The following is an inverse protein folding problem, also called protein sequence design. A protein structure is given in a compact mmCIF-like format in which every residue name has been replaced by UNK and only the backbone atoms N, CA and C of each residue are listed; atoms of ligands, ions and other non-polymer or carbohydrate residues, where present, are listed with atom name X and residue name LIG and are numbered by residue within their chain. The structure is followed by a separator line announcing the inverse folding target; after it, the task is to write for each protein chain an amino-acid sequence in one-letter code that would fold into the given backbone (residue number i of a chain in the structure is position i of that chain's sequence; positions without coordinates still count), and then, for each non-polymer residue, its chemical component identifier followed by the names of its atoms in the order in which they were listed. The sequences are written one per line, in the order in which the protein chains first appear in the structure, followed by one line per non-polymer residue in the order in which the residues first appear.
data_IF_353729839991
#
_entry.id   IF_353729839991
#
_cell.length_a   1.000
_cell.length_b   1.000
_cell.length_c   1.000
_cell.angle_alpha   90.00
_cell.angle_beta   90.00
_cell.angle_gamma   90.00
#
_symmetry.space_group_name_H-M   'P 1'
#
loop_
_entity.id
_entity.type
_entity.pdbx_description
1 polymer ?
#
# COMPACT_ATOMS: atom_id res chain seq x y z
N UNK A 1 -32.12 96.12 29.72
CA UNK A 1 -31.12 95.10 29.97
C UNK A 1 -31.56 93.86 30.14
N UNK A 2 -31.65 93.08 28.90
CA UNK A 2 -31.90 91.57 28.74
C UNK A 2 -30.97 91.03 28.23
N UNK A 3 -30.07 89.97 28.69
CA UNK A 3 -28.51 89.10 28.60
C UNK A 3 -29.02 87.94 28.04
N UNK A 4 -28.40 88.13 26.69
CA UNK A 4 -28.40 86.71 25.90
C UNK A 4 -27.39 85.96 26.26
N UNK A 5 -28.12 83.93 26.53
CA UNK A 5 -26.97 83.48 26.56
C UNK A 5 -27.36 82.41 25.33
N UNK A 6 -26.36 82.47 24.72
CA UNK A 6 -25.94 81.07 23.72
C UNK A 6 -25.62 80.34 24.73
N UNK A 7 -26.72 78.81 24.05
CA UNK A 7 -26.06 77.41 24.95
C UNK A 7 -25.06 76.79 23.85
N UNK A 8 -23.87 77.01 24.35
CA UNK A 8 -22.64 75.47 24.19
C UNK A 8 -23.12 74.15 23.68
N UNK A 9 -23.15 73.92 22.55
CA UNK A 9 -23.50 72.09 22.54
C UNK A 9 -22.12 71.54 22.56
N UNK A 10 -22.14 70.31 23.73
CA UNK A 10 -20.65 69.60 23.85
C UNK A 10 -19.94 69.08 22.58
N UNK A 11 -19.28 69.42 22.34
CA UNK A 11 -18.04 68.63 21.50
C UNK A 11 -17.91 67.46 21.90
N UNK A 12 -18.60 66.04 21.55
CA UNK A 12 -17.81 64.82 21.80
C UNK A 12 -16.69 64.68 21.66
N UNK A 13 -15.43 64.88 22.34
CA UNK A 13 -13.86 64.19 22.51
C UNK A 13 -13.86 63.27 22.15
N UNK A 14 -13.22 62.74 21.21
CA UNK A 14 -13.17 61.14 20.67
C UNK A 14 -11.58 60.95 21.57
N UNK A 15 -11.51 60.63 22.62
CA UNK A 15 -10.34 60.30 22.85
C UNK A 15 -9.73 58.93 22.21
N UNK A 16 -9.02 58.97 22.06
CA UNK A 16 -7.87 57.78 21.36
C UNK A 16 -7.32 56.71 22.06
N UNK A 17 -7.46 55.20 21.73
CA UNK A 17 -7.20 54.84 22.50
C UNK A 17 -5.91 54.52 23.27
N UNK A 18 -5.27 54.31 24.51
CA UNK A 18 -4.05 54.19 24.77
C UNK A 18 -3.18 53.48 24.14
N UNK A 19 -1.92 53.78 23.42
CA UNK A 19 -1.19 52.97 22.73
C UNK A 19 -0.82 51.68 23.08
N UNK A 20 -0.79 51.22 24.81
CA UNK A 20 -0.86 49.70 25.06
C UNK A 20 -1.85 49.19 24.58
N UNK A 21 -3.08 49.61 24.68
CA UNK A 21 -4.43 48.80 23.72
C UNK A 21 -4.31 48.46 22.15
N UNK A 22 -3.51 48.88 21.37
CA UNK A 22 -2.83 49.26 20.30
C UNK A 22 -2.48 47.90 20.21
N UNK A 23 -1.24 47.93 20.99
CA UNK A 23 0.00 47.09 21.16
C UNK A 23 -0.96 45.62 21.63
N UNK A 24 -1.77 45.57 22.26
CA UNK A 24 -2.31 44.27 23.34
C UNK A 24 -3.20 43.64 21.95
N UNK A 25 -4.00 44.65 20.96
CA UNK A 25 -4.96 43.96 20.18
C UNK A 25 -4.23 43.49 18.46
N UNK A 26 -3.07 44.45 18.31
CA UNK A 26 -1.98 43.97 17.15
C UNK A 26 -1.16 42.69 18.05
N UNK A 27 -0.81 42.08 19.17
CA UNK A 27 -0.23 40.75 19.34
C UNK A 27 -1.49 39.77 19.25
N UNK A 28 -2.99 40.26 19.87
CA UNK A 28 -3.97 39.09 19.50
C UNK A 28 -4.27 39.07 18.21
N UNK A 29 -3.97 39.78 16.85
CA UNK A 29 -4.29 39.48 15.75
C UNK A 29 -2.93 38.66 15.42
N UNK A 30 -2.27 38.78 15.41
CA UNK A 30 -0.61 38.26 15.32
C UNK A 30 -0.70 36.68 15.79
N UNK A 31 -0.96 36.74 16.93
CA UNK A 31 -1.48 35.29 17.03
C UNK A 31 -2.73 34.33 16.82
N UNK A 32 -3.67 35.12 16.46
CA UNK A 32 -4.50 34.60 15.92
C UNK A 32 -4.18 34.22 14.25
N UNK A 33 -3.59 35.15 13.80
CA UNK A 33 -2.93 34.97 12.07
C UNK A 33 -1.98 34.09 12.09
N UNK A 34 -0.81 33.47 13.47
CA UNK A 34 -0.11 32.70 13.32
C UNK A 34 -0.64 31.52 13.85
N UNK A 35 -2.07 30.93 14.97
CA UNK A 35 -2.71 30.11 14.72
C UNK A 35 -3.31 29.52 13.63
N UNK A 36 -4.17 30.53 12.97
CA UNK A 36 -4.88 30.06 11.87
C UNK A 36 -3.79 29.39 10.56
N UNK A 37 -2.23 30.18 10.54
CA UNK A 37 -1.07 29.97 9.22
C UNK A 37 -0.61 28.66 9.91
N UNK A 38 -0.77 28.27 11.26
CA UNK A 38 -0.21 26.68 11.54
C UNK A 38 -1.16 26.13 11.37
N UNK A 39 -2.69 26.40 11.03
CA UNK A 39 -3.44 25.02 11.59
C UNK A 39 -3.89 24.53 9.83
N UNK A 40 -3.61 25.76 8.85
CA UNK A 40 -4.06 25.94 7.33
C UNK A 40 -2.69 24.95 6.77
N UNK A 41 -1.42 25.77 7.35
CA UNK A 41 -0.12 24.83 6.61
C UNK A 41 0.08 23.81 7.04
N UNK A 42 -0.08 23.42 8.30
CA UNK A 42 0.10 22.04 8.98
C UNK A 42 -1.00 21.16 9.17
N UNK A 43 -2.11 21.66 9.30
CA UNK A 43 -3.29 20.51 9.39
C UNK A 43 -4.03 20.06 8.27
N UNK A 44 -3.26 19.99 7.13
CA UNK A 44 -3.73 19.24 5.91
C UNK A 44 -2.68 18.29 5.61
N UNK A 45 -1.94 17.54 6.39
CA UNK A 45 -1.55 16.30 6.44
C UNK A 45 -2.39 15.19 6.12
N UNK A 46 -2.77 14.66 4.78
CA UNK A 46 -3.38 13.69 4.66
C UNK A 46 -3.66 12.45 5.78
N UNK A 47 -4.14 11.86 6.43
CA UNK A 47 -4.09 11.12 7.00
C UNK A 47 -3.71 9.82 6.82
N UNK A 48 -2.50 9.55 7.55
CA UNK A 48 -1.62 8.43 7.09
C UNK A 48 -2.40 7.33 7.23
N UNK A 49 -2.36 6.08 6.31
CA UNK A 49 -2.93 4.96 6.88
C UNK A 49 -3.09 4.51 8.34
N UNK A 50 -3.70 4.09 8.53
CA UNK A 50 -3.70 3.38 10.18
C UNK A 50 -3.45 1.88 10.32
N UNK A 51 -2.67 1.59 11.92
CA UNK A 51 -1.70 0.13 11.66
C UNK A 51 -3.18 -0.91 10.95
N UNK A 52 -4.63 -0.95 11.08
CA UNK A 52 -5.27 -1.83 10.63
C UNK A 52 -6.25 -1.70 9.16
N UNK A 53 -5.07 -0.61 8.82
CA UNK A 53 -5.98 0.00 7.13
C UNK A 53 -5.71 -1.37 5.86
N UNK A 54 -6.39 -1.47 5.05
CA UNK A 54 -6.15 -2.61 4.06
C UNK A 54 -4.89 -1.80 3.43
N UNK A 55 -4.69 -0.73 3.19
CA UNK A 55 -3.41 -0.13 2.63
C UNK A 55 -2.11 -0.60 3.18
N UNK A 56 -2.11 -0.73 4.85
CA UNK A 56 -1.03 -1.02 5.56
C UNK A 56 -0.67 -2.67 5.32
N UNK A 57 -2.27 -3.56 5.84
CA UNK A 57 -2.29 -5.15 5.27
C UNK A 57 -2.06 -5.63 3.93
N UNK A 58 -2.13 -4.76 3.01
CA UNK A 58 -1.97 -5.33 1.55
C UNK A 58 -0.55 -5.01 1.51
N UNK A 59 0.59 -3.65 1.86
CA UNK A 59 1.54 -3.45 2.25
C UNK A 59 2.90 -4.87 2.76
N UNK A 60 2.17 -5.31 3.92
CA UNK A 60 2.82 -5.95 4.51
C UNK A 60 2.90 -7.91 3.89
N UNK A 61 2.10 -8.11 3.23
CA UNK A 61 0.98 -9.53 2.86
C UNK A 61 2.20 -9.78 1.81
N UNK A 62 1.88 -8.84 0.38
CA UNK A 62 2.54 -8.63 -0.32
C UNK A 62 4.32 -8.66 -0.60
N UNK A 63 4.33 -8.04 0.25
CA UNK A 63 5.90 -8.00 0.78
C UNK A 63 6.62 -9.14 0.72
N UNK A 64 5.76 -10.10 1.96
CA UNK A 64 6.17 -11.47 1.87
C UNK A 64 5.91 -12.07 0.57
N UNK A 65 4.74 -11.87 0.22
CA UNK A 65 4.46 -12.53 -1.49
C UNK A 65 5.58 -12.53 -2.08
N UNK A 66 5.67 -11.18 -2.22
CA UNK A 66 7.01 -10.83 -3.61
C UNK A 66 8.51 -10.99 -2.92
N UNK A 67 8.61 -11.66 -1.79
CA UNK A 67 10.23 -12.22 -1.43
C UNK A 67 9.82 -13.02 -1.60
N UNK A 68 8.73 -14.22 -2.04
CA UNK A 68 9.25 -15.43 -2.32
C UNK A 68 8.96 -15.92 -4.04
N UNK A 69 7.87 -15.09 -4.53
CA UNK A 69 8.52 -15.07 -6.35
C UNK A 69 10.20 -14.45 -6.41
N UNK A 70 10.81 -13.57 -5.70
CA UNK A 70 12.07 -13.13 -6.44
C UNK A 70 12.83 -14.46 -5.54
N UNK A 71 12.40 -15.16 -5.06
CA UNK A 71 13.06 -16.65 -4.33
C UNK A 71 13.35 -17.16 -5.19
N UNK A 72 11.82 -17.58 -6.22
CA UNK A 72 11.76 -18.67 -6.88
C UNK A 72 12.34 -18.14 -8.59
N UNK A 73 12.16 -17.47 -8.78
CA UNK A 73 12.74 -16.20 -10.24
C UNK A 73 14.10 -16.10 -10.18
N UNK A 74 15.05 -15.86 -8.85
CA UNK A 74 16.24 -16.39 -8.82
C UNK A 74 17.00 -17.75 -8.73
N UNK A 75 16.38 -19.01 -8.26
CA UNK A 75 16.68 -19.84 -8.59
C UNK A 75 16.61 -20.65 -9.75
N UNK A 76 15.38 -20.51 -10.66
CA UNK A 76 15.03 -20.43 -12.07
C UNK A 76 16.37 -19.65 -12.88
N UNK A 77 16.88 -18.29 -12.94
CA UNK A 77 17.47 -17.99 -13.45
C UNK A 77 18.44 -18.49 -13.63
N UNK A 78 19.27 -19.14 -12.02
CA UNK A 78 20.45 -19.54 -11.99
C UNK A 78 20.45 -21.38 -13.02
N UNK A 79 19.64 -21.69 -12.54
CA UNK A 79 19.07 -23.27 -13.39
C UNK A 79 18.79 -23.56 -14.92
N UNK A 80 18.02 -22.78 -15.69
CA UNK A 80 17.52 -22.78 -16.68
C UNK A 80 18.25 -22.41 -17.26
N UNK A 81 18.07 -23.46 -18.94
CA UNK A 81 18.90 -23.12 -19.96
C UNK A 81 18.30 -22.28 -20.85
N UNK A 82 16.89 -21.91 -20.87
CA UNK A 82 16.37 -21.29 -21.40
C UNK A 82 16.39 -19.74 -21.63
N UNK A 83 16.69 -19.02 -22.53
CA UNK A 83 16.66 -17.65 -22.59
C UNK A 83 15.78 -16.69 -22.37
N UNK A 84 14.36 -17.20 -23.20
CA UNK A 84 13.14 -16.48 -22.52
C UNK A 84 13.00 -16.72 -21.79
N UNK A 85 13.09 -17.59 -20.26
CA UNK A 85 12.51 -18.14 -19.25
C UNK A 85 13.33 -17.58 -18.20
N UNK A 86 15.01 -17.06 -18.66
CA UNK A 86 16.01 -16.67 -17.53
C UNK A 86 15.89 -14.90 -18.14
N UNK A 87 15.38 -14.30 -19.21
CA UNK A 87 14.94 -13.01 -19.12
C UNK A 87 13.70 -13.00 -18.33
N UNK A 88 12.49 -13.86 -18.03
CA UNK A 88 11.30 -13.47 -17.54
C UNK A 88 11.77 -13.26 -16.07
N UNK A 89 12.52 -14.37 -15.61
CA UNK A 89 13.08 -14.91 -14.00
C UNK A 89 13.39 -13.63 -13.60
N UNK A 90 14.24 -12.54 -14.72
CA UNK A 90 15.45 -11.59 -13.92
C UNK A 90 14.23 -10.24 -13.99
N UNK A 91 13.20 -10.33 -15.40
CA UNK A 91 12.54 -9.40 -15.19
C UNK A 91 11.24 -9.39 -13.70
N UNK A 92 10.79 -10.75 -13.48
CA UNK A 92 10.23 -10.63 -12.45
C UNK A 92 11.13 -10.68 -11.14
N UNK A 93 12.22 -10.90 -10.69
CA UNK A 93 12.95 -10.67 -9.64
C UNK A 93 13.11 -8.94 -9.27
N UNK A 94 13.72 -8.33 -10.48
CA UNK A 94 13.93 -7.11 -10.59
C UNK A 94 11.94 -6.51 -10.31
N UNK A 95 11.87 -6.32 -11.07
CA UNK A 95 10.37 -5.96 -10.88
C UNK A 95 9.66 -5.91 -9.23
N UNK A 96 9.85 -7.40 -8.85
CA UNK A 96 9.14 -7.46 -8.03
C UNK A 96 9.75 -7.18 -6.36
N UNK A 97 10.80 -7.07 -6.85
CA UNK A 97 12.22 -6.26 -5.47
C UNK A 97 11.43 -4.91 -5.53
N UNK A 98 11.60 -4.27 -6.38
CA UNK A 98 11.14 -2.82 -6.75
C UNK A 98 9.72 -2.28 -6.17
N UNK A 99 8.46 -3.15 -5.97
CA UNK A 99 7.53 -3.65 -5.83
C UNK A 99 7.34 -3.64 -4.18
N UNK A 100 8.26 -4.43 -3.56
CA UNK A 100 8.90 -4.84 -1.85
C UNK A 100 9.24 -3.50 -1.16
N UNK A 101 10.55 -3.45 -2.06
CA UNK A 101 10.62 -1.92 -1.60
C UNK A 101 10.13 -0.80 -1.68
N UNK A 102 9.08 -0.26 -2.37
CA UNK A 102 8.02 0.30 -2.58
C UNK A 102 7.21 0.34 -1.67
N UNK A 103 5.96 -1.12 -0.87
CA UNK A 103 5.99 -0.90 -0.32
C UNK A 103 6.29 -0.94 1.43
N UNK A 104 7.82 -1.50 1.72
CA UNK A 104 8.18 -1.26 2.46
C UNK A 104 8.14 0.48 2.88
N UNK A 105 9.14 1.46 1.86
CA UNK A 105 8.87 2.95 2.05
C UNK A 105 7.68 3.18 2.72
N UNK A 106 6.44 2.39 1.92
CA UNK A 106 5.13 3.50 2.69
C UNK A 106 5.13 2.78 3.71
N UNK A 107 5.19 1.59 4.52
CA UNK A 107 5.52 1.38 5.94
C UNK A 107 6.00 2.09 7.03
N UNK A 108 7.07 2.72 6.58
CA UNK A 108 8.47 3.38 7.55
C UNK A 108 7.08 4.78 7.22
N UNK A 109 6.98 5.37 6.45
CA UNK A 109 6.54 6.88 6.41
C UNK A 109 5.28 7.09 6.99
N UNK A 110 4.71 5.68 7.01
CA UNK A 110 3.30 6.02 7.85
C UNK A 110 3.79 5.49 9.23
N UNK A 111 4.52 5.03 10.18
CA UNK A 111 5.32 4.43 10.88
C UNK A 111 4.72 3.46 11.59
N UNK A 112 4.34 2.49 10.97
CA UNK A 112 4.01 1.04 11.12
C UNK A 112 5.13 -0.10 10.40
N UNK A 113 4.85 -0.78 11.56
CA UNK A 113 5.84 -2.03 11.57
C UNK A 113 5.94 -2.52 10.25
N UNK A 114 6.42 -3.66 9.60
CA UNK A 114 6.79 -3.96 8.24
C UNK A 114 5.99 -5.71 8.29
N UNK A 115 5.71 -5.57 9.25
CA UNK A 115 5.03 -7.49 9.49
C UNK A 115 3.95 -7.21 10.36
N UNK A 116 2.79 -7.88 10.08
CA UNK A 116 1.67 -8.39 11.17
C UNK A 116 1.88 -9.79 11.46
N UNK A 117 0.68 -9.63 12.81
CA UNK A 117 0.66 -11.12 13.45
C UNK A 117 -0.59 -11.99 12.95
N UNK A 118 -1.13 -11.25 11.55
CA UNK A 118 -2.43 -11.48 10.95
C UNK A 118 -2.56 -11.43 9.90
N UNK A 119 -1.74 -12.22 9.16
CA UNK A 119 -1.99 -11.90 7.49
C UNK A 119 -3.40 -12.18 7.21
N UNK A 120 -3.46 -11.32 6.16
CA UNK A 120 -4.96 -11.40 5.11
C UNK A 120 -6.23 -11.18 6.07
N UNK A 121 -5.75 -10.42 7.20
CA UNK A 121 -7.11 -9.75 7.69
C UNK A 121 -7.41 -8.76 8.01
N UNK A 122 -6.85 -7.81 7.12
CA UNK A 122 -7.42 -6.45 6.50
C UNK A 122 -8.60 -6.83 4.85
N UNK A 123 -8.29 -8.27 4.47
CA UNK A 123 -9.26 -8.53 3.27
C UNK A 123 -10.76 -8.44 4.09
N UNK A 124 -10.83 -9.45 5.26
CA UNK A 124 -12.40 -9.37 6.07
C UNK A 124 -13.33 -8.87 5.57
N UNK A 125 -12.63 -7.26 5.66
CA UNK A 125 -13.73 -6.46 4.75
C UNK A 125 -14.54 -6.35 3.65
N UNK A 126 -13.66 -6.73 3.21
CA UNK A 126 -14.04 -7.09 1.54
C UNK A 126 -15.60 -8.14 1.13
N UNK A 127 -15.10 -9.14 2.72
CA UNK A 127 -16.06 -10.25 2.45
C UNK A 127 -17.70 -9.86 2.59
N UNK A 128 -18.04 -8.93 3.03
CA UNK A 128 -19.10 -8.17 3.42
C UNK A 128 -19.96 -8.49 2.17
N UNK A 129 -19.43 -8.95 0.88
CA UNK A 129 -20.66 -8.75 -0.18
C UNK A 129 -20.49 -9.72 -1.11
N UNK A 130 -20.09 -10.69 -1.01
CA UNK A 130 -19.36 -12.36 -1.59
C UNK A 130 -19.44 -13.23 -0.37
N UNK A 131 -20.64 -13.78 -0.41
CA UNK A 131 -20.58 -15.12 0.51
C UNK A 131 -20.06 -15.94 -0.20
N UNK A 132 -18.90 -16.36 -0.35
CA UNK A 132 -18.07 -17.93 -0.98
C UNK A 132 -18.06 -18.71 0.52
N UNK A 133 -19.11 -19.63 0.99
CA UNK A 133 -19.20 -20.79 1.80
C UNK A 133 -18.11 -21.28 2.24
N UNK A 134 -17.51 -20.63 3.32
CA UNK A 134 -16.28 -21.56 3.87
C UNK A 134 -16.46 -20.96 5.24
N UNK A 135 -16.76 -21.64 6.46
CA UNK A 135 -15.92 -21.78 7.69
C UNK A 135 -16.28 -20.60 8.50
N UNK A 136 -16.91 -20.26 8.66
CA UNK A 136 -17.00 -18.50 9.72
C UNK A 136 -16.22 -19.55 11.17
N UNK A 137 -15.04 -19.37 11.51
CA UNK A 137 -15.16 -19.21 12.68
C UNK A 137 -13.46 -20.05 13.25
N UNK A 138 -12.64 -20.38 12.58
CA UNK A 138 -11.29 -21.23 12.86
C UNK A 138 -10.26 -20.46 12.56
N UNK A 139 -9.35 -20.40 13.56
CA UNK A 139 -7.96 -19.78 12.95
C UNK A 139 -7.48 -20.09 12.06
N UNK A 140 -7.15 -19.70 10.55
CA UNK A 140 -6.83 -20.41 9.46
C UNK A 140 -4.90 -20.54 9.82
N UNK A 141 -4.70 -22.19 9.74
CA UNK A 141 -2.92 -22.14 9.86
C UNK A 141 -2.57 -21.52 8.61
N UNK A 142 -1.36 -20.94 8.96
CA UNK A 142 -0.03 -20.35 8.42
C UNK A 142 0.24 -21.13 7.13
N UNK A 143 -0.25 -22.02 6.71
CA UNK A 143 -0.46 -23.36 5.43
C UNK A 143 -2.00 -22.97 4.95
N UNK A 144 -2.54 -22.60 5.21
CA UNK A 144 -3.88 -22.26 4.61
C UNK A 144 -3.50 -20.43 4.13
N UNK A 145 -3.39 -19.80 5.01
CA UNK A 145 -3.09 -18.61 4.39
C UNK A 145 -2.52 -18.45 3.33
N UNK A 146 -1.07 -18.91 3.21
CA UNK A 146 -0.21 -19.47 2.26
C UNK A 146 -1.07 -19.54 0.75
N UNK A 147 -1.45 -20.62 1.01
CA UNK A 147 -2.11 -21.42 -0.34
C UNK A 147 -3.34 -20.35 -0.71
N UNK A 148 -4.17 -19.76 0.40
CA UNK A 148 -4.68 -18.57 -0.16
C UNK A 148 -4.10 -17.62 -1.07
N UNK A 149 -2.96 -17.71 -0.43
CA UNK A 149 -2.10 -16.29 -1.06
C UNK A 149 -1.40 -16.51 -2.71
N UNK A 150 -1.72 -18.02 -2.60
CA UNK A 150 -0.89 -18.96 -4.24
C UNK A 150 0.40 -19.16 -4.18
N UNK A 151 0.84 -18.92 -2.53
CA UNK A 151 2.43 -18.99 -2.39
C UNK A 151 2.54 -20.88 -2.05
N UNK A 152 4.04 -20.79 -3.15
CA UNK A 152 4.63 -22.06 -3.07
C UNK A 152 4.63 -22.52 -1.48
N UNK A 153 4.54 -23.99 -1.11
CA UNK A 153 4.91 -24.73 0.24
C UNK A 153 6.62 -24.34 0.32
N UNK A 154 6.83 -25.19 1.50
CA UNK A 154 8.60 -25.14 1.67
C UNK A 154 8.92 -26.49 1.21
N UNK A 155 7.95 -27.56 0.72
CA UNK A 155 7.90 -28.85 0.25
C UNK A 155 8.58 -28.12 -1.63
N UNK A 156 7.50 -27.94 -2.04
CA UNK A 156 7.72 -27.82 -3.68
C UNK A 156 8.87 -26.63 -3.69
N UNK A 157 9.41 -25.13 -2.99
CA UNK A 157 10.17 -24.78 -3.36
C UNK A 157 11.53 -25.70 -2.98
N UNK A 158 11.58 -26.88 -2.28
CA UNK A 158 12.64 -27.83 -2.19
C UNK A 158 12.45 -28.61 -3.20
N UNK A 159 11.68 -28.71 -3.82
CA UNK A 159 11.60 -29.74 -4.74
C UNK A 159 11.90 -28.83 -6.09
N UNK A 160 11.62 -27.35 -6.10
CA UNK A 160 12.49 -26.34 -7.36
C UNK A 160 13.91 -26.17 -7.45
N UNK A 161 14.72 -26.07 -5.90
CA UNK A 161 15.99 -26.14 -5.86
C UNK A 161 16.51 -27.48 -5.93
N UNK A 162 16.02 -28.47 -6.40
CA UNK A 162 16.06 -29.89 -6.59
C UNK A 162 16.14 -30.05 -8.04
N UNK A 163 15.14 -29.62 -8.79
CA UNK A 163 15.04 -29.89 -10.05
C UNK A 163 16.06 -29.63 -10.89
N UNK A 164 16.28 -29.97 -12.08
CA UNK A 164 16.93 -29.19 -13.36
C UNK A 164 16.64 -29.26 -14.39
N UNK A 165 16.88 -28.75 -15.51
CA UNK A 165 16.64 -28.60 -16.99
C UNK A 165 15.57 -28.52 -16.84
N UNK A 166 14.26 -28.73 -18.14
CA UNK A 166 12.97 -28.81 -18.11
C UNK A 166 11.86 -28.95 -17.18
N UNK A 167 12.49 -29.63 -16.41
CA UNK A 167 11.72 -29.75 -15.26
C UNK A 167 11.60 -28.53 -14.06
N UNK A 168 12.45 -28.32 -13.96
CA UNK A 168 13.12 -27.24 -13.05
C UNK A 168 12.05 -26.13 -13.60
N UNK A 169 12.14 -25.75 -14.95
CA UNK A 169 11.45 -24.54 -16.03
C UNK A 169 9.80 -24.94 -15.70
N UNK A 170 9.82 -26.07 -15.93
CA UNK A 170 8.02 -26.58 -15.75
C UNK A 170 7.22 -26.02 -14.26
N UNK A 171 8.52 -26.83 -13.32
CA UNK A 171 8.04 -26.31 -12.02
C UNK A 171 7.87 -25.42 -11.35
N UNK A 172 8.78 -24.39 -12.60
CA UNK A 172 9.24 -22.47 -11.99
C UNK A 172 7.54 -22.11 -12.23
N UNK A 173 7.58 -21.96 -13.99
CA UNK A 173 6.32 -21.68 -14.47
C UNK A 173 5.22 -21.66 -13.58
N UNK A 174 4.75 -23.95 -13.57
CA UNK A 174 3.46 -23.51 -12.89
C UNK A 174 3.41 -23.07 -11.07
N UNK A 175 4.81 -23.22 -10.85
CA UNK A 175 4.56 -22.58 -9.35
C UNK A 175 3.97 -20.80 -9.44
N UNK A 176 4.88 -19.85 -10.33
CA UNK A 176 5.12 -18.81 -10.24
C UNK A 176 3.43 -18.45 -11.03
N UNK A 177 2.91 -18.82 -11.81
CA UNK A 177 1.38 -19.28 -12.56
C UNK A 177 0.65 -18.98 -11.12
N UNK A 178 0.55 -19.65 -10.39
CA UNK A 178 -0.31 -19.90 -9.53
C UNK A 178 -0.11 -18.99 -8.33
N UNK A 179 1.02 -18.63 -7.58
CA UNK A 179 1.55 -17.45 -7.27
C UNK A 179 1.09 -15.92 -7.78
N UNK A 180 1.21 -16.02 -9.24
CA UNK A 180 0.86 -14.79 -9.27
C UNK A 180 -1.19 -14.71 -9.25
N UNK A 181 -1.43 -15.92 -9.46
CA UNK A 181 -2.78 -15.83 -9.62
C UNK A 181 -3.53 -15.62 -8.26
N UNK A 182 -2.88 -15.68 -6.73
CA UNK A 182 -3.11 -15.75 -5.54
C UNK A 182 -2.91 -13.69 -5.27
N UNK A 183 -1.73 -13.28 -6.26
CA UNK A 183 -2.00 -11.98 -6.36
C UNK A 183 -3.36 -10.90 -6.77
N UNK A 184 -3.76 -11.42 -7.29
CA UNK A 184 -5.07 -10.94 -8.19
C UNK A 184 -6.13 -10.21 -6.95
N UNK A 185 -6.49 -11.53 -6.23
CA UNK A 185 -7.45 -11.14 -5.43
C UNK A 185 -6.95 -10.04 -4.40
N UNK A 186 -5.71 -10.37 -4.21
CA UNK A 186 -5.03 -9.48 -3.17
C UNK A 186 -5.42 -7.88 -3.24
N UNK A 187 -4.46 -7.76 -4.98
CA UNK A 187 -4.79 -6.50 -5.53
C UNK A 187 -6.09 -5.66 -5.37
N UNK A 188 -6.97 -7.04 -6.08
CA UNK A 188 -8.57 -6.16 -6.42
C UNK A 188 -9.14 -5.92 -4.91
N UNK A 189 -8.69 -6.73 -3.66
CA UNK A 189 -9.06 -6.48 -2.30
C UNK A 189 -8.83 -4.72 -1.73
N UNK A 190 -7.42 -4.38 -2.39
CA UNK A 190 -6.96 -3.05 -1.85
C UNK A 190 -7.30 -2.02 -2.77
N UNK A 191 -7.88 -2.40 -3.79
CA UNK A 191 -8.26 -1.08 -5.06
C UNK A 191 -10.09 -1.09 -4.46
N UNK A 192 -10.34 -2.03 -3.77
CA UNK A 192 -11.34 -1.33 -2.95
C UNK A 192 -11.40 -1.40 -1.80
N UNK A 193 -10.76 -1.67 -0.99
CA UNK A 193 -10.85 -1.63 0.83
C UNK A 193 -9.68 -0.09 1.01
N UNK A 194 -8.83 -0.03 0.13
CA UNK A 194 -7.71 0.92 0.21
C UNK A 194 -7.87 2.45 0.26
N UNK A 195 -7.27 2.97 0.92
CA UNK A 195 -7.26 4.90 0.67
C UNK A 195 -6.42 5.46 0.65
N UNK A 196 -5.03 4.61 0.23
CA UNK A 196 -4.00 5.57 -0.31
C UNK A 196 -4.01 5.35 -1.89
N UNK A 197 -4.24 6.78 -2.77
CA UNK A 197 -4.27 6.20 -3.85
C UNK A 197 -3.22 5.90 -4.61
N UNK A 198 -1.64 6.12 -3.94
CA UNK A 198 -0.38 5.39 -4.44
C UNK A 198 -0.53 4.05 -4.33
N UNK A 199 -0.84 3.26 -3.54
CA UNK A 199 -1.30 2.02 -3.17
C UNK A 199 -2.28 1.61 -3.97
N UNK A 200 -3.34 2.38 -4.63
CA UNK A 200 -4.44 1.84 -5.67
C UNK A 200 -3.58 1.88 -6.43
N UNK A 201 -2.66 2.90 -7.19
CA UNK A 201 -2.32 2.66 -8.53
C UNK A 201 -0.89 1.74 -8.94
N UNK A 202 -0.31 1.58 -7.31
CA UNK A 202 0.88 0.52 -7.59
C UNK A 202 0.19 -1.23 -7.86
N UNK A 203 -1.26 -1.16 -6.82
CA UNK A 203 -1.77 -2.49 -7.32
C UNK A 203 -2.48 -2.33 -8.26
N UNK A 204 -3.24 -1.73 -9.01
CA UNK A 204 -3.61 -2.07 -10.41
C UNK A 204 -2.64 -2.16 -11.62
N UNK A 205 -1.67 -1.41 -11.29
CA UNK A 205 -0.37 -1.85 -12.23
C UNK A 205 0.37 -3.50 -12.01
N UNK A 206 0.42 -3.69 -10.29
CA UNK A 206 0.56 -5.46 -10.46
C UNK A 206 -0.14 -6.00 -11.31
N UNK A 207 -1.28 -5.69 -10.63
CA UNK A 207 -1.81 -6.82 -11.16
C UNK A 207 -2.47 -6.43 -12.86
N UNK A 208 -2.20 -5.48 -13.31
CA UNK A 208 -1.84 -5.78 -15.27
C UNK A 208 -0.49 -6.45 -15.50
N UNK A 209 0.66 -6.40 -14.40
CA UNK A 209 1.60 -6.92 -15.22
C UNK A 209 1.48 -8.41 -14.67
N UNK A 210 1.37 -8.53 -13.64
CA UNK A 210 1.05 -10.16 -13.42
C UNK A 210 0.38 -10.91 -14.43
N UNK A 211 -0.94 -10.18 -14.91
CA UNK A 211 -2.03 -10.69 -15.91
C UNK A 211 -1.00 -11.13 -17.30
N UNK A 212 -0.20 -10.19 -17.43
CA UNK A 212 0.97 -10.08 -18.75
C UNK A 212 1.57 -11.55 -18.79
N UNK A 213 2.28 -11.43 -17.46
CA UNK A 213 3.45 -12.68 -17.16
C UNK A 213 3.08 -14.01 -16.64
N UNK A 214 1.51 -13.98 -16.26
CA UNK A 214 0.90 -15.28 -16.14
C UNK A 214 0.71 -15.24 -18.00
N UNK A 215 -0.05 -14.96 -19.06
CA UNK A 215 0.20 -15.30 -20.33
C UNK A 215 1.59 -15.69 -21.17
N UNK A 216 2.37 -15.11 -20.74
CA UNK A 216 3.96 -15.22 -20.97
C UNK A 216 4.38 -16.46 -20.73
N UNK A 217 4.21 -16.95 -19.08
CA UNK A 217 4.44 -18.32 -18.41
C UNK A 217 3.94 -19.35 -19.11
N UNK A 218 2.19 -19.51 -19.22
CA UNK A 218 1.40 -20.22 -19.93
C UNK A 218 1.92 -20.33 -21.19
N UNK A 219 2.51 -19.50 -22.45
CA UNK A 219 2.88 -19.37 -23.57
C UNK A 219 4.46 -20.78 -23.10
N UNK A 220 5.74 -20.04 -22.19
CA UNK A 220 6.11 -20.65 -22.35
C UNK A 220 6.35 -22.34 -21.99
N UNK A 221 5.29 -22.65 -21.15
CA UNK A 221 4.61 -23.94 -20.52
C UNK A 221 4.25 -24.57 -21.66
N UNK A 222 3.93 -24.26 -23.01
CA UNK A 222 3.41 -24.76 -24.02
C UNK A 222 4.46 -25.16 -25.06
N UNK A 223 5.55 -24.06 -25.16
CA UNK A 223 6.70 -24.36 -25.89
C UNK A 223 7.79 -25.23 -25.23
N UNK A 224 7.44 -25.75 -24.28
CA UNK A 224 8.78 -26.49 -23.50
C UNK A 224 8.20 -27.99 -23.28
N UNK A 225 6.50 -27.89 -23.76
CA UNK A 225 5.86 -29.26 -23.15
C UNK A 225 5.65 -29.40 -21.97
N UNK A 226 5.53 -28.57 -21.04
CA UNK A 226 5.06 -29.27 -19.55
C UNK A 226 3.81 -28.95 -19.58
N UNK A 227 3.57 -30.67 -18.77
CA UNK A 227 2.25 -31.81 -18.88
C UNK A 227 1.51 -30.83 -18.03
#
# INVERSE_FOLDING_TARGET
MTTETVGDEPGTERTLPPWWVVLLVGLAVAAVAFSIGRFSTFGIAGSTPGEGSADAGFARDMQVHHAQAVDMAMTIYAETDDDQLRALSYDIATGQSSQRGEMYDWLLKWGLPPYSDSPMAWMAASDSGHAHGGTAGQPQTDEQIREAMGMASEEELTELRAATGTAADCQFLSLMIRHHEGAIPMADAVLELGTDERVKTVAENMKKGQTFEIQAMTSMQQRLGCS
#
